data_IF_361706151456
#
_entry.id   IF_361706151456
#
_cell.length_a   1.000
_cell.length_b   1.000
_cell.length_c   1.000
_cell.angle_alpha   90.00
_cell.angle_beta   90.00
_cell.angle_gamma   90.00
#
_symmetry.space_group_name_H-M   'P 1'
#
loop_
_entity.id
_entity.type
_entity.pdbx_description
1 polymer ?
#
# COMPACT_ATOMS: atom_id res chain seq x y z
N UNK A 1 0.15 9.63 -24.04
CA UNK A 1 -0.59 8.54 -24.89
C UNK A 1 -0.76 9.73 -26.20
N UNK A 2 -0.58 10.53 -26.76
CA UNK A 2 -0.94 11.28 -27.81
C UNK A 2 0.46 11.32 -28.71
N UNK A 3 1.71 12.24 -27.86
CA UNK A 3 2.47 12.18 -28.48
C UNK A 3 3.83 11.22 -27.73
N UNK A 4 5.01 11.10 -29.03
CA UNK A 4 6.23 10.33 -28.12
C UNK A 4 6.29 9.44 -29.48
N UNK A 5 7.63 8.53 -29.03
CA UNK A 5 7.60 7.06 -29.94
C UNK A 5 6.21 6.29 -30.16
N UNK A 6 5.50 5.97 -29.15
CA UNK A 6 4.79 5.01 -29.08
C UNK A 6 3.35 5.37 -28.87
N UNK A 7 3.24 6.90 -29.20
CA UNK A 7 1.99 8.05 -29.12
C UNK A 7 0.83 7.85 -30.46
N UNK A 8 0.09 7.83 -30.02
CA UNK A 8 -1.21 7.90 -31.13
C UNK A 8 -0.74 8.82 -32.41
N UNK A 9 -0.37 9.63 -32.54
CA UNK A 9 0.04 10.32 -33.32
C UNK A 9 1.07 9.28 -34.54
N UNK A 10 2.01 9.31 -33.48
CA UNK A 10 3.16 8.12 -34.59
C UNK A 10 2.55 6.88 -34.97
N UNK A 11 1.85 5.96 -34.12
CA UNK A 11 0.93 5.26 -34.38
C UNK A 11 -0.02 4.82 -35.47
N UNK A 12 -0.57 6.07 -35.54
CA UNK A 12 -1.85 6.39 -36.68
C UNK A 12 -1.00 6.61 -37.98
N UNK A 13 0.38 7.40 -38.00
CA UNK A 13 1.00 7.50 -38.97
C UNK A 13 0.16 8.39 -40.23
N UNK A 14 -0.31 8.27 -40.88
CA UNK A 14 -0.65 9.23 -42.20
C UNK A 14 -2.21 8.99 -41.86
N UNK A 15 -2.83 8.58 -41.40
CA UNK A 15 -4.05 8.96 -40.63
C UNK A 15 -4.30 9.92 -40.12
N UNK A 16 -3.26 10.04 -39.20
CA UNK A 16 -3.41 11.27 -38.32
C UNK A 16 -3.68 12.85 -39.12
N UNK A 17 -4.63 13.41 -38.55
CA UNK A 17 -4.83 15.08 -39.01
C UNK A 17 -4.79 16.06 -38.09
N UNK A 18 -5.22 15.86 -36.70
CA UNK A 18 -5.11 17.00 -36.07
C UNK A 18 -5.38 16.59 -34.72
N UNK A 19 -4.39 17.23 -33.52
CA UNK A 19 -4.78 16.82 -32.10
C UNK A 19 -4.96 18.22 -31.62
N UNK A 20 -6.10 18.80 -31.00
CA UNK A 20 -6.63 19.52 -29.96
C UNK A 20 -6.17 19.45 -28.56
N UNK A 21 -5.23 20.24 -28.52
CA UNK A 21 -4.90 19.41 -27.01
C UNK A 21 -6.04 20.40 -25.76
N UNK A 22 -6.50 21.60 -25.92
CA UNK A 22 -7.88 22.12 -24.86
C UNK A 22 -8.99 21.29 -24.67
N UNK A 23 -9.38 20.68 -26.10
CA UNK A 23 -10.36 20.12 -26.18
C UNK A 23 -10.44 18.35 -25.61
N UNK A 24 -8.83 18.12 -25.84
CA UNK A 24 -8.27 16.67 -25.61
C UNK A 24 -9.29 15.52 -26.98
N UNK A 25 -9.16 16.33 -28.09
CA UNK A 25 -9.79 15.38 -29.25
C UNK A 25 -9.08 15.58 -30.25
N UNK A 26 -8.82 14.23 -30.96
CA UNK A 26 -8.04 14.25 -32.21
C UNK A 26 -9.00 13.76 -33.13
N UNK A 27 -8.45 14.03 -34.41
CA UNK A 27 -9.30 13.85 -35.38
C UNK A 27 -8.75 12.96 -36.71
N UNK A 28 -9.09 12.19 -37.24
CA UNK A 28 -8.12 11.23 -38.09
C UNK A 28 -9.00 12.11 -39.97
N UNK A 29 -8.07 11.31 -40.36
CA UNK A 29 -8.55 11.65 -42.27
C UNK A 29 -9.62 10.60 -42.25
N UNK A 30 -10.45 10.74 -42.86
CA UNK A 30 -11.72 9.47 -43.38
C UNK A 30 -12.88 10.12 -41.62
N UNK A 31 -12.64 11.26 -41.41
CA UNK A 31 -14.06 11.74 -40.38
C UNK A 31 -13.67 11.11 -38.80
N UNK A 32 -13.75 10.15 -38.67
CA UNK A 32 -12.95 9.59 -37.33
C UNK A 32 -12.35 10.49 -36.37
N UNK A 33 -13.03 10.69 -35.00
CA UNK A 33 -12.47 11.80 -33.89
C UNK A 33 -12.46 10.29 -32.66
N UNK A 34 -11.27 10.89 -31.47
CA UNK A 34 -11.57 10.28 -30.61
C UNK A 34 -11.51 11.30 -29.27
N UNK A 35 -11.79 11.52 -28.37
CA UNK A 35 -11.63 12.04 -27.03
C UNK A 35 -10.81 11.56 -26.19
N UNK A 36 -10.22 12.58 -25.18
CA UNK A 36 -10.11 11.84 -23.81
C UNK A 36 -10.60 12.51 -22.79
N UNK A 37 -10.75 11.65 -21.95
CA UNK A 37 -10.81 11.52 -20.25
C UNK A 37 -10.53 11.13 -19.24
N UNK A 38 -10.39 11.88 -18.23
CA UNK A 38 -9.68 11.45 -16.97
C UNK A 38 -10.45 10.16 -16.51
N UNK A 39 -9.79 9.33 -15.83
CA UNK A 39 -10.44 8.41 -15.08
C UNK A 39 -10.68 8.84 -13.70
N UNK A 40 -10.19 10.24 -13.22
CA UNK A 40 -10.52 10.97 -12.16
C UNK A 40 -12.03 11.72 -11.89
N UNK A 41 -12.77 12.11 -13.30
CA UNK A 41 -13.60 12.80 -13.92
C UNK A 41 -15.06 12.06 -14.38
N UNK A 42 -15.57 11.26 -13.74
CA UNK A 42 -16.52 9.78 -14.68
C UNK A 42 -17.61 11.09 -14.62
N UNK A 43 -18.06 12.10 -14.38
CA UNK A 43 -18.90 12.96 -14.73
C UNK A 43 -18.72 13.75 -16.38
N UNK A 44 -17.42 14.08 -16.47
CA UNK A 44 -17.04 14.46 -18.01
C UNK A 44 -17.76 13.57 -19.15
N UNK A 45 -18.02 12.33 -18.93
CA UNK A 45 -18.25 11.02 -19.65
C UNK A 45 -19.82 11.44 -20.00
N UNK A 46 -20.59 12.15 -19.14
CA UNK A 46 -22.03 12.74 -19.64
C UNK A 46 -22.34 12.60 -20.66
N UNK A 47 -23.49 12.45 -21.46
CA UNK A 47 -24.03 13.32 -22.90
C UNK A 47 -22.62 12.76 -23.94
N UNK A 48 -21.57 11.90 -23.68
CA UNK A 48 -20.55 11.71 -24.69
C UNK A 48 -21.46 10.26 -25.06
N UNK A 49 -21.06 10.23 -27.01
CA UNK A 49 -21.68 8.91 -27.49
C UNK A 49 -20.74 8.08 -27.88
N UNK A 50 -19.92 7.27 -28.39
CA UNK A 50 -18.86 6.66 -29.45
C UNK A 50 -19.30 5.10 -29.71
N UNK A 51 -18.62 5.11 -30.86
CA UNK A 51 -18.91 3.42 -31.48
C UNK A 51 -17.80 2.42 -30.21
N UNK A 52 -16.58 2.90 -29.98
CA UNK A 52 -15.87 2.35 -29.58
C UNK A 52 -14.98 2.74 -28.23
N UNK A 53 -14.32 2.39 -26.93
CA UNK A 53 -13.73 2.65 -26.13
C UNK A 53 -12.46 1.91 -25.50
N UNK A 54 -11.50 2.56 -25.26
CA UNK A 54 -10.45 2.68 -24.63
C UNK A 54 -10.01 2.85 -23.41
N UNK A 55 -10.11 2.13 -22.58
CA UNK A 55 -9.88 2.38 -21.44
C UNK A 55 -8.45 1.87 -20.40
N UNK A 56 -7.55 2.89 -20.52
CA UNK A 56 -6.08 2.44 -20.55
C UNK A 56 -5.83 2.30 -18.31
N UNK A 57 -5.34 1.37 -18.13
CA UNK A 57 -5.05 1.69 -16.53
C UNK A 57 -6.39 1.08 -15.53
N UNK A 58 -7.79 0.83 -15.92
CA UNK A 58 -8.86 0.60 -15.34
C UNK A 58 -8.59 0.22 -13.89
N UNK A 59 -8.02 -0.68 -13.45
CA UNK A 59 -7.80 -0.95 -11.61
C UNK A 59 -6.64 0.32 -11.16
N UNK A 60 -6.25 1.32 -11.79
CA UNK A 60 -5.39 2.76 -11.21
C UNK A 60 -6.76 4.04 -11.08
N UNK A 61 -7.40 3.82 -11.97
CA UNK A 61 -8.72 4.77 -11.50
C UNK A 61 -8.76 5.27 -10.29
N UNK A 62 -9.14 6.50 -9.98
CA UNK A 62 -9.38 6.80 -8.96
C UNK A 62 -10.84 6.30 -8.58
N UNK A 63 -11.76 6.89 -9.45
CA UNK A 63 -13.44 6.07 -9.60
C UNK A 63 -13.73 4.62 -10.77
N UNK A 64 -13.41 3.61 -10.01
CA UNK A 64 -13.02 2.59 -11.25
C UNK A 64 -14.34 2.26 -12.07
N UNK A 65 -15.38 1.88 -10.90
CA UNK A 65 -16.62 1.30 -11.42
C UNK A 65 -17.38 2.53 -11.80
N UNK A 66 -17.66 3.70 -11.56
CA UNK A 66 -18.27 4.50 -11.53
C UNK A 66 -18.12 5.21 -13.24
N UNK A 67 -16.43 5.26 -13.75
CA UNK A 67 -15.95 5.38 -14.73
C UNK A 67 -16.26 4.92 -15.65
N UNK A 68 -15.89 3.34 -15.22
CA UNK A 68 -16.41 2.03 -16.15
C UNK A 68 -17.92 2.08 -16.39
N UNK A 69 -18.88 2.51 -15.69
CA UNK A 69 -20.26 2.28 -15.94
C UNK A 69 -20.57 3.71 -16.83
N UNK A 70 -19.89 4.87 -16.41
CA UNK A 70 -20.41 5.71 -17.42
C UNK A 70 -19.89 5.81 -19.41
N UNK A 71 -18.67 5.02 -19.03
CA UNK A 71 -18.08 4.82 -20.28
C UNK A 71 -19.16 3.62 -21.53
N UNK A 72 -19.68 2.56 -20.38
CA UNK A 72 -20.42 1.76 -21.07
C UNK A 72 -21.81 2.29 -21.21
N UNK A 73 -22.40 3.44 -20.34
CA UNK A 73 -23.32 4.03 -20.95
C UNK A 73 -23.62 5.10 -22.48
N UNK A 74 -21.95 5.40 -22.33
CA UNK A 74 -21.97 5.99 -23.54
C UNK A 74 -21.36 5.59 -25.00
N UNK A 75 -20.94 3.75 -24.75
CA UNK A 75 -20.46 3.18 -25.72
C UNK A 75 -21.80 2.45 -26.53
N UNK A 76 -22.75 3.23 -27.37
CA UNK A 76 -24.16 2.85 -27.39
C UNK A 76 -24.56 3.06 -29.63
N UNK A 77 -23.30 3.41 -30.27
CA UNK A 77 -23.10 3.66 -31.66
C UNK A 77 -22.57 2.52 -32.13
N UNK A 78 -23.48 2.20 -33.84
CA UNK A 78 -22.90 1.13 -34.26
C UNK A 78 -23.00 0.02 -33.58
N UNK A 79 -21.82 -0.78 -33.93
CA UNK A 79 -21.22 -2.19 -33.22
C UNK A 79 -20.82 -1.94 -32.55
N UNK A 80 -20.43 -1.27 -31.08
CA UNK A 80 -20.29 -1.05 -30.44
C UNK A 80 -19.06 -2.23 -29.71
N UNK A 81 -17.52 -1.54 -30.01
CA UNK A 81 -16.75 -2.17 -28.84
C UNK A 81 -15.80 -1.92 -28.01
N UNK A 82 -15.45 -2.52 -26.64
CA UNK A 82 -14.22 -1.88 -25.67
C UNK A 82 -12.98 -2.67 -25.65
N UNK A 83 -12.12 -1.96 -25.02
CA UNK A 83 -10.69 -2.32 -25.26
C UNK A 83 -10.48 -1.68 -23.58
N UNK A 84 -10.01 -2.85 -22.26
CA UNK A 84 -9.60 -2.38 -20.95
C UNK A 84 -8.20 -2.84 -20.88
N UNK A 85 -7.24 -2.06 -20.91
CA UNK A 85 -6.13 -2.42 -20.57
C UNK A 85 -5.96 -2.09 -18.76
N UNK A 86 -5.49 -3.15 -18.36
CA UNK A 86 -4.95 -3.17 -16.69
C UNK A 86 -3.65 -3.68 -16.18
N UNK A 87 -2.71 -3.22 -15.29
CA UNK A 87 -2.29 -4.40 -14.19
C UNK A 87 -3.60 -4.67 -13.01
N UNK A 88 -3.79 -6.04 -13.18
CA UNK A 88 -5.09 -6.50 -12.56
C UNK A 88 -4.77 -5.90 -10.57
N UNK A 89 -6.14 -5.94 -10.06
CA UNK A 89 -6.37 -5.40 -8.79
C UNK A 89 -7.62 -6.10 -8.42
N UNK A 90 -7.18 -6.99 -7.28
CA UNK A 90 -9.00 -7.23 -6.43
C UNK A 90 -9.95 -6.77 -6.06
N UNK A 91 -10.57 -5.41 -7.42
CA UNK A 91 -11.47 -4.97 -7.60
C UNK A 91 -12.55 -5.56 -8.53
N UNK A 92 -13.98 -5.03 -7.55
CA UNK A 92 -15.42 -6.22 -8.44
C UNK A 92 -15.63 -5.61 -9.78
N UNK A 93 -15.18 -4.66 -9.67
CA UNK A 93 -15.55 -3.88 -11.97
C UNK A 93 -14.48 -5.44 -12.27
N UNK A 94 -13.14 -5.74 -11.92
CA UNK A 94 -12.52 -6.18 -13.03
C UNK A 94 -12.85 -7.87 -13.23
N UNK A 95 -13.09 -7.96 -11.66
CA UNK A 95 -13.96 -9.47 -11.54
C UNK A 95 -15.38 -9.73 -12.44
N UNK A 96 -16.26 -8.79 -12.33
CA UNK A 96 -17.40 -8.40 -12.99
C UNK A 96 -17.22 -8.72 -14.92
N UNK A 97 -16.19 -7.88 -15.13
CA UNK A 97 -15.38 -7.98 -16.66
C UNK A 97 -14.90 -9.32 -16.95
N UNK A 98 -14.15 -9.55 -16.25
CA UNK A 98 -13.41 -10.81 -17.18
C UNK A 98 -14.83 -12.15 -16.85
N UNK A 99 -15.99 -11.92 -15.93
CA UNK A 99 -17.16 -13.15 -15.82
C UNK A 99 -17.69 -12.79 -16.79
N UNK A 100 -17.74 -11.11 -17.25
CA UNK A 100 -18.75 -11.56 -18.37
C UNK A 100 -19.07 -12.16 -19.44
N UNK A 101 -19.55 -13.23 -20.03
CA UNK A 101 -19.63 -13.61 -21.58
C UNK A 101 -18.98 -13.23 -22.60
N UNK A 102 -19.29 -12.22 -22.53
CA UNK A 102 -18.87 -11.25 -23.85
C UNK A 102 -17.53 -10.50 -23.91
N UNK A 103 -16.65 -10.80 -22.83
CA UNK A 103 -15.27 -10.60 -22.46
C UNK A 103 -14.30 -11.46 -22.95
N UNK A 104 -13.74 -11.41 -24.07
CA UNK A 104 -12.44 -11.68 -24.10
C UNK A 104 -11.28 -11.22 -23.51
N UNK A 105 -10.82 -12.23 -22.36
CA UNK A 105 -9.34 -11.57 -21.66
C UNK A 105 -7.64 -12.34 -21.94
N UNK A 106 -7.40 -11.47 -22.46
CA UNK A 106 -5.43 -11.89 -22.82
C UNK A 106 -4.74 -11.42 -21.73
N UNK A 107 -3.86 -12.32 -20.87
CA UNK A 107 -2.54 -11.77 -20.48
C UNK A 107 -1.55 -11.67 -20.77
N UNK A 108 -0.54 -11.00 -20.60
CA UNK A 108 1.01 -11.16 -20.75
C UNK A 108 1.36 -10.76 -19.47
N UNK A 109 2.96 -11.57 -19.40
CA UNK A 109 3.39 -11.21 -18.08
C UNK A 109 4.56 -10.07 -18.91
N UNK A 110 5.58 -9.36 -17.70
CA UNK A 110 6.22 -8.28 -18.13
C UNK A 110 7.63 -9.04 -18.47
N UNK A 111 7.80 -10.44 -18.51
CA UNK A 111 8.58 -11.58 -18.88
C UNK A 111 8.65 -11.54 -20.51
N UNK A 112 7.17 -11.97 -20.62
CA UNK A 112 6.97 -12.47 -22.68
C UNK A 112 7.14 -10.94 -23.48
N UNK A 113 7.52 -10.01 -22.94
CA UNK A 113 7.68 -8.42 -23.18
C UNK A 113 9.24 -8.11 -23.26
N UNK A 114 10.02 -9.05 -22.76
CA UNK A 114 11.55 -8.70 -22.30
C UNK A 114 12.70 -8.03 -23.45
N UNK A 115 12.40 -8.55 -24.49
CA UNK A 115 12.91 -8.05 -25.98
C UNK A 115 12.61 -6.53 -25.83
N UNK A 116 11.39 -5.77 -25.61
CA UNK A 116 11.38 -4.49 -25.43
C UNK A 116 11.85 -3.58 -24.46
N UNK A 117 12.10 -4.02 -23.45
CA UNK A 117 12.41 -3.72 -21.90
C UNK A 117 13.63 -3.79 -21.92
N UNK A 118 14.21 -2.31 -21.36
CA UNK A 118 15.73 -2.39 -20.94
C UNK A 118 16.28 -3.25 -19.75
N UNK A 119 17.53 -3.41 -20.59
CA UNK A 119 17.93 -5.26 -19.77
C UNK A 119 18.30 -4.58 -17.94
N UNK A 120 18.35 -2.88 -17.81
CA UNK A 120 18.57 -2.69 -16.39
C UNK A 120 17.11 -2.81 -15.93
N UNK A 121 16.32 -2.62 -16.17
CA UNK A 121 14.53 -2.85 -16.05
C UNK A 121 14.72 -3.98 -15.11
N UNK A 122 15.10 -5.35 -15.73
CA UNK A 122 15.46 -6.60 -15.28
C UNK A 122 16.09 -6.84 -14.47
N UNK A 123 17.32 -6.18 -14.01
CA UNK A 123 18.11 -6.24 -13.18
C UNK A 123 18.13 -5.82 -11.92
N UNK A 124 17.07 -4.93 -12.31
CA UNK A 124 16.82 -3.82 -10.36
C UNK A 124 15.49 -4.40 -10.12
N UNK A 125 14.35 -3.95 -11.23
CA UNK A 125 13.12 -4.32 -10.94
C UNK A 125 12.37 -6.07 -10.94
N UNK A 126 12.72 -6.79 -11.76
CA UNK A 126 12.79 -8.16 -11.60
C UNK A 126 13.15 -8.73 -10.34
N UNK A 127 14.38 -8.52 -10.19
CA UNK A 127 15.35 -9.46 -8.93
C UNK A 127 14.04 -9.28 -7.72
N UNK A 128 14.39 -7.66 -7.65
CA UNK A 128 13.39 -7.15 -6.70
C UNK A 128 11.78 -7.85 -6.10
N UNK A 129 10.75 -8.30 -7.35
CA UNK A 129 10.10 -8.45 -6.81
C UNK A 129 9.38 -10.01 -6.67
N UNK A 130 10.26 -10.27 -7.84
CA UNK A 130 9.79 -11.70 -8.25
C UNK A 130 9.79 -12.56 -7.46
N UNK A 131 8.96 -13.52 -7.14
CA UNK A 131 8.42 -14.50 -5.91
C UNK A 131 7.69 -13.69 -5.06
N UNK A 132 7.36 -12.65 -4.86
CA UNK A 132 6.40 -11.71 -4.05
C UNK A 132 5.03 -11.86 -4.78
N UNK A 133 4.20 -11.42 -3.78
CA UNK A 133 2.56 -11.18 -4.38
C UNK A 133 2.70 -10.04 -5.02
N UNK A 134 3.36 -8.64 -4.86
CA UNK A 134 3.12 -7.65 -5.57
C UNK A 134 3.91 -8.13 -7.30
N UNK A 135 4.61 -8.91 -6.94
CA UNK A 135 5.81 -9.24 -8.41
C UNK A 135 4.66 -10.28 -9.32
N UNK A 136 4.05 -11.12 -8.34
CA UNK A 136 2.99 -12.12 -9.37
C UNK A 136 1.79 -10.79 -10.06
N UNK A 137 1.44 -9.88 -9.47
CA UNK A 137 0.44 -9.11 -9.79
C UNK A 137 1.01 -7.92 -10.59
N UNK A 138 2.25 -7.49 -10.90
CA UNK A 138 2.97 -6.41 -11.51
C UNK A 138 3.67 -6.94 -12.70
N UNK A 139 4.34 -8.49 -12.35
CA UNK A 139 5.20 -8.97 -13.17
C UNK A 139 4.63 -9.64 -14.29
N UNK A 140 3.44 -10.42 -13.85
CA UNK A 140 3.05 -11.74 -14.42
C UNK A 140 1.20 -11.64 -14.32
N UNK A 141 0.58 -10.10 -14.33
CA UNK A 141 -0.84 -9.98 -14.05
C UNK A 141 -2.02 -10.39 -13.74
N UNK A 142 -1.37 -11.28 -12.37
CA UNK A 142 -2.01 -12.32 -11.98
C UNK A 142 -3.12 -11.27 -10.93
N UNK A 143 -4.68 -11.20 -11.07
CA UNK A 143 -5.79 -11.03 -10.28
C UNK A 143 -5.48 -11.99 -9.00
N UNK A 144 -4.87 -11.22 -7.82
CA UNK A 144 -4.73 -11.74 -6.34
C UNK A 144 -6.14 -11.80 -5.77
N UNK A 145 -6.39 -12.68 -5.29
CA UNK A 145 -7.63 -12.93 -4.38
C UNK A 145 -7.21 -12.43 -3.23
N UNK A 146 -8.39 -12.17 -2.13
CA UNK A 146 -7.66 -11.90 -0.87
C UNK A 146 -7.73 -13.61 -0.31
N UNK A 147 -6.71 -13.89 0.51
CA UNK A 147 -5.86 -15.44 1.38
C UNK A 147 -7.12 -15.53 2.19
N UNK A 148 -8.60 -16.46 1.73
CA UNK A 148 -9.22 -16.88 3.02
C UNK A 148 -8.63 -17.69 4.18
N UNK A 149 -9.28 -16.46 5.42
CA UNK A 149 -8.47 -15.99 6.93
C UNK A 149 -7.81 -14.99 6.91
N UNK A 150 -7.70 -14.22 6.03
CA UNK A 150 -6.85 -13.09 6.01
C UNK A 150 -7.71 -12.27 7.06
N UNK A 151 -7.83 -11.31 7.66
CA UNK A 151 -7.85 -10.68 8.64
C UNK A 151 -8.83 -8.90 7.84
N UNK A 152 -7.78 -8.40 6.85
CA UNK A 152 -8.04 -7.44 6.01
C UNK A 152 -8.03 -7.54 4.50
N UNK A 153 -8.93 -6.88 4.37
CA UNK A 153 -9.71 -7.01 2.82
C UNK A 153 -9.09 -5.99 2.00
N UNK A 154 -8.50 -6.20 0.66
CA UNK A 154 -7.84 -5.52 0.00
C UNK A 154 -8.56 -3.79 -0.79
N UNK A 155 -10.06 -4.47 -0.65
CA UNK A 155 -11.32 -3.55 -0.99
C UNK A 155 -11.26 -2.39 0.09
N UNK A 156 -11.23 -2.32 1.36
CA UNK A 156 -11.11 -0.87 2.37
C UNK A 156 -9.87 -0.35 2.03
N UNK A 157 -8.72 -0.92 1.39
CA UNK A 157 -7.64 0.02 0.83
C UNK A 157 -7.88 1.13 -0.37
N UNK A 158 -9.00 0.88 -0.54
CA UNK A 158 -9.72 1.26 -2.12
C UNK A 158 -10.61 2.73 -1.52
N UNK A 159 -11.06 2.39 0.07
CA UNK A 159 -12.36 3.30 0.30
C UNK A 159 -11.58 4.82 -0.24
N UNK A 160 -12.73 5.85 -0.64
CA UNK A 160 -12.66 7.35 -0.81
C UNK A 160 -12.42 7.83 0.65
N UNK A 161 -11.05 8.37 0.57
CA UNK A 161 -10.84 9.34 2.03
C UNK A 161 -9.34 8.08 2.45
N UNK A 162 -9.51 6.92 2.37
CA UNK A 162 -8.39 5.74 3.50
C UNK A 162 -7.17 6.12 3.58
N UNK A 163 -6.89 6.75 2.14
CA UNK A 163 -5.20 7.14 1.40
C UNK A 163 -4.60 8.49 1.76
N UNK A 164 -4.56 9.52 2.79
CA UNK A 164 -4.36 10.53 2.66
C UNK A 164 -2.86 10.58 2.04
N UNK A 165 -2.54 12.21 2.42
CA UNK A 165 -1.12 12.69 1.61
C UNK A 165 0.40 12.15 2.71
N UNK A 166 1.19 11.74 2.16
CA UNK A 166 2.59 11.48 3.21
C UNK A 166 2.99 12.26 4.04
N UNK A 167 2.95 11.37 5.25
CA UNK A 167 3.15 12.29 6.38
C UNK A 167 5.15 12.72 6.22
N UNK A 168 6.01 11.88 5.62
CA UNK A 168 7.08 12.50 5.35
C UNK A 168 7.40 12.72 4.01
N UNK A 169 7.80 13.61 4.21
CA UNK A 169 7.72 14.79 2.69
C UNK A 169 9.51 15.08 2.66
N UNK A 170 9.86 14.62 1.42
CA UNK A 170 10.99 14.95 1.07
C UNK A 170 11.24 16.79 0.84
N UNK A 171 11.74 17.86 1.47
CA UNK A 171 12.11 19.66 1.23
C UNK A 171 13.32 20.03 0.88
N UNK A 172 13.52 20.17 0.32
CA UNK A 172 15.48 20.80 0.12
C UNK A 172 16.13 19.68 -0.06
N UNK A 173 15.55 18.33 -0.46
CA UNK A 173 16.57 17.18 -0.06
C UNK A 173 16.49 16.39 1.62
N UNK A 174 15.91 17.20 2.57
CA UNK A 174 15.86 16.52 3.77
C UNK A 174 14.45 16.58 4.00
N UNK A 175 14.49 14.88 4.59
CA UNK A 175 12.99 14.22 4.99
C UNK A 175 12.12 14.98 6.29
N UNK A 176 11.01 15.79 5.98
CA UNK A 176 10.31 16.73 7.40
C UNK A 176 9.20 15.51 7.34
N UNK A 177 8.55 15.77 8.57
CA UNK A 177 7.37 15.44 8.92
C UNK A 177 5.96 16.29 9.14
N UNK A 178 4.81 16.37 8.09
CA UNK A 178 3.82 17.01 7.99
C UNK A 178 2.83 15.84 8.38
N UNK A 179 1.92 15.71 9.45
CA UNK A 179 1.00 15.03 9.47
C UNK A 179 0.11 15.53 8.85
N UNK A 180 -0.90 14.81 7.49
CA UNK A 180 -2.10 15.37 6.68
C UNK A 180 -3.26 15.64 7.84
N UNK A 181 -3.43 15.42 9.20
CA UNK A 181 -4.58 15.62 10.06
C UNK A 181 -3.97 16.30 11.11
N UNK A 182 -4.71 17.02 12.15
CA UNK A 182 -4.31 16.93 13.42
C UNK A 182 -4.49 15.92 14.57
N UNK A 183 -2.81 15.29 14.71
CA UNK A 183 -2.91 14.01 15.51
C UNK A 183 -2.52 14.83 16.52
N UNK A 184 -3.08 13.91 17.70
CA UNK A 184 -2.93 14.42 19.28
C UNK A 184 -1.98 13.25 20.04
N UNK A 185 -1.74 11.84 19.40
CA UNK A 185 -0.82 11.02 19.87
C UNK A 185 -0.45 10.61 19.23
N UNK A 186 1.04 10.36 19.07
CA UNK A 186 2.24 9.38 18.14
C UNK A 186 2.69 8.32 19.00
N UNK A 187 2.67 7.52 18.42
CA UNK A 187 3.53 6.15 18.73
C UNK A 187 4.33 5.43 17.58
N UNK A 188 5.55 5.40 18.23
CA UNK A 188 6.36 4.58 17.57
C UNK A 188 6.63 2.96 17.77
N UNK A 189 5.98 1.52 16.82
CA UNK A 189 6.24 0.66 17.46
C UNK A 189 7.38 -0.34 16.29
N UNK A 190 7.54 -0.71 16.91
CA UNK A 190 8.83 -1.77 17.03
C UNK A 190 8.45 -3.40 17.01
N UNK A 191 8.23 -4.32 16.57
CA UNK A 191 8.86 -5.60 16.61
C UNK A 191 9.98 -5.92 16.10
N UNK A 192 11.17 -6.33 16.90
CA UNK A 192 12.10 -6.84 16.97
C UNK A 192 12.43 -7.76 15.98
N UNK A 193 13.35 -7.98 15.41
CA UNK A 193 14.36 -8.83 14.69
C UNK A 193 15.51 -8.87 15.55
N UNK A 194 15.30 -10.47 16.39
CA UNK A 194 16.60 -10.34 17.29
C UNK A 194 17.97 -11.18 16.61
N UNK A 195 17.84 -11.83 15.12
CA UNK A 195 19.25 -12.05 14.27
C UNK A 195 19.77 -10.62 13.84
N UNK A 196 20.99 -10.87 13.77
CA UNK A 196 22.03 -9.91 13.28
C UNK A 196 22.08 -10.11 11.82
N UNK A 197 21.81 -9.87 10.91
CA UNK A 197 22.20 -10.14 9.23
C UNK A 197 23.58 -10.43 9.12
N UNK A 198 24.42 -9.78 9.87
CA UNK A 198 25.79 -9.83 9.44
C UNK A 198 26.35 -10.64 10.08
N UNK A 199 26.00 -11.72 11.16
CA UNK A 199 26.32 -12.96 11.71
C UNK A 199 25.45 -14.12 11.34
N UNK A 200 25.30 -13.85 10.26
CA UNK A 200 24.43 -15.49 9.53
C UNK A 200 25.14 -16.33 9.86
N UNK A 201 24.67 -17.51 10.68
CA UNK A 201 24.95 -19.19 10.30
C UNK A 201 24.50 -19.87 9.44
N UNK A 202 23.49 -19.44 8.67
CA UNK A 202 23.21 -20.42 7.62
C UNK A 202 22.79 -19.19 6.19
N UNK A 203 23.54 -19.04 5.15
CA UNK A 203 23.64 -18.06 3.77
C UNK A 203 22.16 -18.34 3.06
N UNK A 204 21.45 -19.37 3.05
CA UNK A 204 20.51 -19.85 2.50
C UNK A 204 18.89 -19.17 3.64
N UNK A 205 19.04 -18.91 4.66
CA UNK A 205 18.17 -18.45 5.61
C UNK A 205 17.70 -17.41 5.50
N UNK A 206 16.77 -16.76 4.95
CA UNK A 206 16.13 -15.07 5.03
C UNK A 206 16.38 -14.50 6.18
N UNK A 207 16.60 -13.37 5.89
CA UNK A 207 17.27 -12.30 7.38
C UNK A 207 16.01 -12.20 7.70
N UNK A 208 15.15 -12.09 9.14
CA UNK A 208 14.36 -11.49 9.65
C UNK A 208 14.08 -10.12 9.31
N UNK A 209 13.10 -9.82 8.91
CA UNK A 209 12.85 -8.25 8.81
C UNK A 209 12.38 -7.86 10.22
N UNK A 210 12.99 -6.26 11.00
CA UNK A 210 12.34 -5.84 11.95
C UNK A 210 11.02 -4.88 11.41
N UNK A 211 9.87 -4.82 12.38
CA UNK A 211 8.79 -4.65 12.04
C UNK A 211 8.64 -3.15 12.51
N UNK A 212 8.75 -2.00 11.78
CA UNK A 212 8.77 -0.51 12.53
C UNK A 212 7.40 0.31 11.98
N UNK A 213 6.66 1.01 12.31
CA UNK A 213 5.58 1.38 12.44
C UNK A 213 5.27 2.51 13.21
N UNK A 214 4.85 4.27 12.43
CA UNK A 214 4.49 4.84 12.69
C UNK A 214 3.41 5.55 13.46
N UNK A 215 2.53 5.62 14.37
CA UNK A 215 0.83 5.67 13.77
C UNK A 215 0.60 6.74 14.99
N UNK A 216 -0.14 7.44 14.30
CA UNK A 216 -0.73 8.11 15.39
C UNK A 216 -2.50 8.35 15.02
N UNK A 217 -3.15 9.27 16.73
CA UNK A 217 -4.76 9.18 16.35
C UNK A 217 -5.18 10.72 16.51
N UNK A 218 -6.20 10.87 16.34
CA UNK A 218 -6.66 12.16 16.03
C UNK A 218 -7.48 12.69 17.33
N UNK A 219 -8.11 13.21 17.00
CA UNK A 219 -9.61 13.49 18.48
C UNK A 219 -10.67 13.02 18.23
N UNK A 220 -11.07 12.58 17.34
CA UNK A 220 -12.14 11.49 17.07
C UNK A 220 -11.96 10.25 16.74
N UNK A 221 -10.54 9.56 17.53
CA UNK A 221 -10.26 8.55 17.53
C UNK A 221 -10.50 7.70 16.14
N UNK A 222 -9.77 8.57 15.11
CA UNK A 222 -9.52 7.69 13.86
C UNK A 222 -7.92 7.48 14.13
N UNK A 223 -7.65 6.12 13.46
CA UNK A 223 -6.35 6.09 13.47
C UNK A 223 -5.32 6.45 12.14
N UNK A 224 -4.21 6.80 12.05
CA UNK A 224 -3.68 7.04 10.91
C UNK A 224 -1.83 6.28 11.27
N UNK A 225 -2.18 5.33 10.06
CA UNK A 225 -0.72 5.22 9.65
C UNK A 225 0.38 6.06 9.02
N UNK A 226 1.21 6.62 9.89
CA UNK A 226 2.17 7.62 9.18
C UNK A 226 2.99 7.03 8.17
N UNK A 227 3.52 5.84 8.93
CA UNK A 227 4.59 5.52 8.16
C UNK A 227 5.20 3.94 8.20
N UNK A 228 5.44 3.15 7.30
CA UNK A 228 5.72 1.81 7.52
C UNK A 228 7.34 1.96 7.55
N UNK A 229 8.06 1.71 7.99
CA UNK A 229 10.34 1.33 8.09
C UNK A 229 10.40 0.20 8.47
N UNK A 230 9.87 -0.94 8.40
CA UNK A 230 9.82 -2.05 8.34
C UNK A 230 10.80 -2.49 7.54
N UNK A 231 12.30 -2.94 7.66
CA UNK A 231 13.14 -4.05 7.24
C UNK A 231 14.33 -4.30 7.87
N UNK A 232 15.33 -5.56 7.02
CA UNK A 232 16.35 -5.74 7.92
C UNK A 232 17.18 -5.09 8.23
N UNK A 233 17.26 -4.81 9.45
CA UNK A 233 18.20 -4.45 10.45
C UNK A 233 19.01 -4.94 11.78
N UNK A 234 20.21 -4.47 12.09
CA UNK A 234 20.93 -5.21 12.69
C UNK A 234 20.03 -3.85 14.02
N UNK A 235 20.09 -4.75 15.23
CA UNK A 235 20.16 -4.00 16.46
C UNK A 235 20.00 -2.53 16.48
N UNK A 236 21.32 -2.16 16.50
CA UNK A 236 22.34 -0.96 16.38
C UNK A 236 21.28 0.12 15.65
N UNK A 237 21.12 -0.03 14.26
CA UNK A 237 20.55 0.24 13.07
C UNK A 237 18.80 0.19 13.37
N UNK A 238 18.35 -0.64 13.47
CA UNK A 238 16.82 -0.42 13.61
C UNK A 238 16.59 0.54 15.75
N UNK A 239 17.37 0.46 16.44
CA UNK A 239 17.07 1.83 17.66
C UNK A 239 17.91 2.92 17.27
N UNK A 240 18.64 2.81 16.28
CA UNK A 240 18.65 4.28 15.54
C UNK A 240 17.23 5.04 14.82
N UNK A 241 16.76 4.56 14.16
CA UNK A 241 15.67 4.52 13.48
C UNK A 241 14.83 4.79 14.26
N UNK A 242 14.29 4.05 15.50
CA UNK A 242 13.50 4.61 16.20
C UNK A 242 13.54 5.75 16.88
N UNK A 243 14.58 5.87 17.20
CA UNK A 243 14.66 7.51 17.86
C UNK A 243 14.73 8.11 17.27
N UNK A 244 15.61 8.40 15.52
CA UNK A 244 15.19 9.17 15.08
C UNK A 244 13.62 9.54 14.50
N UNK A 245 12.78 8.66 14.41
CA UNK A 245 11.70 8.76 13.69
C UNK A 245 10.77 9.08 15.03
N UNK A 246 10.94 9.09 16.51
CA UNK A 246 10.38 9.40 17.51
C UNK A 246 10.42 10.75 17.56
N UNK A 247 12.02 11.25 17.57
CA UNK A 247 12.66 12.91 17.81
C UNK A 247 11.92 13.50 16.46
N UNK A 248 11.83 12.97 14.94
CA UNK A 248 11.43 13.95 14.22
C UNK A 248 9.94 13.96 14.07
N UNK A 249 8.81 13.37 15.01
CA UNK A 249 7.66 13.10 15.12
C UNK A 249 7.25 13.61 15.97
N UNK A 250 8.07 13.79 17.11
CA UNK A 250 7.36 14.50 18.31
C UNK A 250 6.80 13.08 19.24
N UNK A 251 6.93 11.84 18.90
CA UNK A 251 6.24 10.44 19.07
C UNK A 251 6.14 10.58 20.94
N UNK A 252 5.10 10.40 21.21
CA UNK A 252 4.60 10.17 22.93
C UNK A 252 5.69 9.10 23.54
N UNK A 253 5.70 8.22 22.74
CA UNK A 253 6.45 7.00 23.36
C UNK A 253 7.47 5.94 22.16
N UNK A 254 8.04 5.25 22.45
CA UNK A 254 8.28 3.84 21.89
C UNK A 254 7.99 2.82 21.64
N UNK A 255 6.77 2.50 21.46
CA UNK A 255 6.53 0.92 21.84
C UNK A 255 7.32 -0.56 21.28
N UNK A 256 7.68 -1.25 22.18
CA UNK A 256 8.41 -2.63 21.76
C UNK A 256 7.87 -4.04 22.09
N UNK A 257 7.40 -4.59 21.63
CA UNK A 257 7.40 -6.43 21.78
C UNK A 257 8.55 -6.84 22.21
N UNK A 258 8.31 -7.49 23.64
CA UNK A 258 9.46 -7.78 24.25
C UNK A 258 9.15 -9.32 25.11
N UNK A 259 8.73 -10.18 23.82
CA UNK A 259 8.57 -11.51 24.10
C UNK A 259 9.96 -12.41 24.16
N UNK A 260 10.83 -11.74 23.37
CA UNK A 260 12.76 -12.88 23.70
C UNK A 260 13.48 -11.23 23.85
N UNK A 261 13.84 -10.74 25.17
CA UNK A 261 14.72 -10.18 24.99
C UNK A 261 14.37 -8.56 25.70
N UNK A 262 13.22 -8.09 26.02
CA UNK A 262 12.69 -7.07 26.21
C UNK A 262 13.65 -5.83 27.01
N UNK A 263 14.34 -6.10 28.00
CA UNK A 263 15.67 -5.82 28.60
C UNK A 263 16.58 -5.34 27.45
N UNK A 264 17.13 -6.07 26.78
CA UNK A 264 17.95 -6.01 25.62
C UNK A 264 17.61 -4.54 24.50
N UNK A 265 16.13 -4.63 24.43
CA UNK A 265 15.80 -3.77 23.35
C UNK A 265 15.50 -2.16 23.82
N UNK A 266 15.19 -2.57 25.55
CA UNK A 266 15.72 -1.00 26.18
C UNK A 266 17.19 -0.48 26.78
N UNK A 267 18.07 -1.60 26.64
CA UNK A 267 19.30 -1.11 26.74
C UNK A 267 19.62 -0.33 25.33
N UNK A 268 19.54 -1.31 24.19
CA UNK A 268 20.21 -0.48 23.06
C UNK A 268 19.58 0.64 22.39
N UNK A 269 18.55 1.15 22.80
CA UNK A 269 17.74 2.38 22.44
C UNK A 269 18.33 3.30 23.42
N UNK A 270 18.14 3.09 25.22
CA UNK A 270 19.07 4.32 25.88
C UNK A 270 20.38 4.12 25.50
N UNK A 271 21.29 3.28 25.17
CA UNK A 271 22.64 3.21 24.91
C UNK A 271 22.84 4.09 23.67
N UNK A 272 21.19 4.31 22.80
CA UNK A 272 21.64 6.15 21.66
C UNK A 272 21.07 7.07 22.59
N UNK A 273 20.08 6.93 23.40
CA UNK A 273 18.84 8.14 23.64
C UNK A 273 18.25 7.56 25.25
N UNK A 274 19.13 8.16 25.90
CA UNK A 274 18.51 7.81 27.53
C UNK A 274 17.36 8.09 28.10
N UNK A 275 16.55 9.42 27.24
CA UNK A 275 15.30 10.14 27.73
C UNK A 275 14.01 9.98 26.65
N UNK A 276 14.34 8.52 25.90
CA UNK A 276 13.33 8.16 24.58
C UNK A 276 12.27 7.17 25.82
N UNK A 277 10.84 7.50 26.02
CA UNK A 277 10.00 6.98 27.13
C UNK A 277 9.55 5.51 25.90
N UNK A 278 9.85 4.48 26.51
CA UNK A 278 9.93 2.90 26.12
C UNK A 278 8.44 2.07 27.19
N UNK A 279 7.76 1.63 26.10
CA UNK A 279 6.78 0.87 26.70
C UNK A 279 7.31 -0.97 26.53
N UNK A 280 7.65 -1.64 26.82
CA UNK A 280 7.56 -2.84 26.23
C UNK A 280 6.53 -4.05 26.43
N UNK A 281 5.43 -4.33 25.74
CA UNK A 281 4.21 -5.42 25.73
C UNK A 281 4.80 -6.68 25.33
N UNK A 282 4.42 -7.26 25.97
CA UNK A 282 3.82 -8.60 26.02
C UNK A 282 3.04 -8.88 25.40
N UNK A 283 2.92 -10.29 24.08
CA UNK A 283 2.09 -10.95 23.82
C UNK A 283 1.29 -12.06 24.97
N UNK A 284 0.52 -11.28 25.82
CA UNK A 284 -0.43 -12.79 26.45
C UNK A 284 -1.29 -13.77 25.04
N UNK A 285 -1.83 -13.36 24.50
CA UNK A 285 -2.61 -13.84 23.72
C UNK A 285 -1.99 -14.19 22.05
N UNK A 286 -2.55 -15.09 21.22
CA UNK A 286 -2.15 -15.27 20.02
C UNK A 286 -2.48 -14.13 19.08
N UNK A 287 -1.68 -14.34 17.96
CA UNK A 287 -1.29 -13.35 17.32
C UNK A 287 -3.05 -12.59 16.72
N UNK A 288 -3.85 -13.49 15.97
CA UNK A 288 -5.14 -13.42 15.75
C UNK A 288 -6.13 -12.55 16.62
N UNK A 289 -6.47 -12.78 17.88
CA UNK A 289 -7.19 -11.87 18.85
C UNK A 289 -6.61 -10.87 19.05
N UNK A 290 -5.27 -10.55 18.36
CA UNK A 290 -4.72 -8.66 18.80
C UNK A 290 -4.95 -7.96 17.94
N UNK A 291 -5.07 -8.86 16.60
CA UNK A 291 -4.90 -8.17 15.31
C UNK A 291 -6.86 -7.83 14.95
N UNK A 292 -7.32 -9.12 15.63
CA UNK A 292 -8.90 -8.65 15.10
C UNK A 292 -9.30 -7.35 15.01
N UNK A 293 -9.29 -6.68 16.19
CA UNK A 293 -9.57 -5.20 17.28
C UNK A 293 -8.98 -4.22 16.27
N UNK A 294 -7.53 -4.31 15.62
CA UNK A 294 -7.39 -3.87 14.86
C UNK A 294 -7.85 -3.80 13.39
N UNK A 295 -8.25 -5.03 12.61
CA UNK A 295 -8.97 -5.42 11.74
C UNK A 295 -9.92 -4.07 11.38
N UNK A 296 -11.24 -4.34 12.80
CA UNK A 296 -12.16 -3.57 12.59
C UNK A 296 -12.25 -2.27 12.72
N UNK A 297 -10.98 -1.90 13.18
CA UNK A 297 -10.64 -0.33 12.75
C UNK A 297 -10.65 -0.09 11.28
N UNK A 298 -10.34 -0.62 10.55
CA UNK A 298 -10.30 -1.07 8.82
C UNK A 298 -11.72 -0.98 8.50
N UNK A 299 -12.13 -2.31 8.81
CA UNK A 299 -13.18 -2.33 8.55
C UNK A 299 -14.85 -1.05 8.49
N UNK A 300 -14.68 -0.59 10.19
CA UNK A 300 -15.73 0.85 10.14
C UNK A 300 -15.06 2.13 9.00
N UNK A 301 -13.87 2.03 8.49
CA UNK A 301 -12.87 3.16 7.74
C UNK A 301 -12.17 4.17 8.54
N UNK A 302 -12.11 4.07 9.94
CA UNK A 302 -11.66 4.40 10.96
C UNK A 302 -10.02 4.83 10.92
N UNK A 303 -9.43 4.01 9.63
CA UNK A 303 -7.66 3.94 9.80
C UNK A 303 -7.52 4.89 8.26
N UNK A 304 -6.68 5.14 8.26
CA UNK A 304 -6.36 6.11 6.93
C UNK A 304 -4.73 5.68 6.55
N UNK A 305 -4.15 5.42 6.14
CA UNK A 305 -2.73 4.89 5.31
C UNK A 305 -2.02 6.62 4.57
N UNK A 306 -1.17 7.54 5.23
CA UNK A 306 -0.35 8.41 5.14
C UNK A 306 0.62 8.07 4.05
N UNK A 307 0.36 7.99 2.77
CA UNK A 307 0.86 7.68 1.86
C UNK A 307 1.09 6.03 1.12
N UNK A 308 2.08 5.74 0.13
CA UNK A 308 1.59 4.48 -0.34
C UNK A 308 2.67 3.32 0.69
N UNK A 309 1.70 2.15 1.50
CA UNK A 309 2.21 1.21 2.23
C UNK A 309 2.28 0.05 1.61
N UNK A 310 2.61 -0.29 0.24
CA UNK A 310 2.37 -1.38 -0.72
C UNK A 310 3.00 -2.59 0.25
N UNK A 311 4.15 -2.81 1.02
CA UNK A 311 4.55 -4.26 1.54
C UNK A 311 3.59 -4.24 2.68
N UNK A 312 2.84 -3.24 3.73
CA UNK A 312 2.22 -3.55 4.47
C UNK A 312 0.80 -4.13 4.53
N UNK A 313 0.23 -3.33 3.12
CA UNK A 313 -1.19 -3.89 2.62
C UNK A 313 -0.81 -5.37 2.07
N UNK A 314 0.00 -5.18 1.56
CA UNK A 314 0.29 -6.79 0.91
C UNK A 314 0.60 -7.71 1.82
N UNK A 315 1.16 -7.58 3.02
CA UNK A 315 1.71 -8.65 4.33
C UNK A 315 -0.35 -8.70 5.38
N UNK A 316 -0.80 -7.67 4.87
CA UNK A 316 -2.51 -7.40 5.58
C UNK A 316 -3.58 -7.91 5.09
N UNK A 317 -3.18 -8.10 3.30
CA UNK A 317 -4.35 -9.29 2.79
C UNK A 317 -3.43 -10.44 2.52
N UNK A 318 -2.53 -10.86 2.39
CA UNK A 318 -2.24 -12.36 2.39
C UNK A 318 -1.82 -13.07 3.59
N UNK A 319 -1.67 -12.84 4.85
CA UNK A 319 -1.57 -13.04 6.08
C UNK A 319 -2.69 -13.50 6.98
N UNK A 320 -2.80 -15.36 6.33
CA UNK A 320 -4.16 -16.16 6.83
C UNK A 320 -3.90 -16.25 8.60
N UNK A 321 -4.49 -15.31 8.99
CA UNK A 321 -4.90 -15.26 10.51
C UNK A 321 -5.33 -16.41 11.24
N UNK A 322 -6.29 -17.19 10.40
CA UNK A 322 -6.48 -18.52 10.73
C UNK A 322 -5.79 -19.78 11.29
N UNK A 323 -4.87 -19.53 10.40
CA UNK A 323 -3.77 -20.88 10.79
C UNK A 323 -2.66 -20.27 11.55
N UNK A 324 -2.86 -20.97 12.88
CA UNK A 324 -1.93 -21.49 13.92
C UNK A 324 -0.04 -21.13 13.77
N UNK A 325 -0.15 -21.75 12.83
CA UNK A 325 1.35 -22.41 12.28
C UNK A 325 1.71 -21.14 11.01
N UNK A 326 0.82 -20.22 10.52
CA UNK A 326 1.20 -19.09 9.95
C UNK A 326 1.98 -17.93 10.62
N UNK A 327 3.11 -17.60 10.01
CA UNK A 327 4.30 -16.58 10.73
C UNK A 327 3.55 -15.21 10.60
N UNK A 328 2.95 -14.65 11.43
CA UNK A 328 2.74 -13.16 11.21
C UNK A 328 3.75 -12.15 10.60
N UNK A 329 3.47 -11.36 10.03
CA UNK A 329 4.43 -10.79 9.24
C UNK A 329 5.07 -9.67 10.21
N UNK A 330 6.28 -9.02 10.23
CA UNK A 330 6.08 -8.29 10.89
C UNK A 330 5.76 -6.84 10.77
N UNK A 331 5.56 -6.76 9.85
CA UNK A 331 4.96 -5.08 9.72
C UNK A 331 3.51 -4.90 10.18
N UNK A 332 3.18 -6.15 9.60
CA UNK A 332 1.49 -6.34 10.71
C UNK A 332 1.82 -6.46 11.94
N UNK A 333 2.92 -7.26 12.67
CA UNK A 333 2.47 -6.94 13.82
C UNK A 333 2.81 -5.65 14.78
N UNK A 334 4.16 -5.04 13.87
CA UNK A 334 4.40 -3.49 14.72
C UNK A 334 3.12 -2.39 14.38
N UNK A 335 2.10 -2.74 13.12
CA UNK A 335 1.45 -1.46 13.06
C UNK A 335 -0.13 -2.87 14.04
N UNK A 336 -0.13 -3.73 15.14
CA UNK A 336 -0.80 -3.90 15.59
C UNK A 336 -0.58 -3.49 17.08
N UNK A 337 0.92 -3.22 17.63
CA UNK A 337 1.02 -2.83 18.59
C UNK A 337 1.06 -1.74 18.79
N UNK A 338 1.20 -0.29 17.48
CA UNK A 338 0.74 1.05 17.32
C UNK A 338 -0.60 1.29 17.75
N UNK A 339 -1.41 0.52 17.18
CA UNK A 339 -2.36 1.04 17.71
C UNK A 339 -3.18 0.57 18.69
N UNK A 340 -2.74 -0.70 19.52
CA UNK A 340 -3.11 -1.11 21.24
C UNK A 340 -2.28 -0.04 21.78
N UNK A 341 -1.35 0.80 21.41
CA UNK A 341 -0.29 1.83 22.37
C UNK A 341 -0.74 3.21 21.88
N UNK A 342 -1.49 3.46 20.99
CA UNK A 342 -2.47 4.69 20.48
C UNK A 342 -3.65 4.62 21.58
N UNK A 343 -3.98 3.58 22.17
CA UNK A 343 -5.36 2.91 22.90
C UNK A 343 -6.79 3.37 22.16
N UNK A 344 -6.45 2.69 20.54
CA UNK A 344 -7.69 2.69 19.78
C UNK A 344 -8.22 1.34 19.99
N UNK A 345 -7.80 0.23 20.37
CA UNK A 345 -8.15 -1.02 20.85
C UNK A 345 -7.75 -1.42 22.06
N UNK A 346 -9.64 -2.25 22.57
CA UNK A 346 -9.31 -2.43 23.64
C UNK A 346 -8.93 -4.01 23.81
N UNK A 347 -7.57 -4.27 24.65
CA UNK A 347 -6.86 -5.62 24.20
C UNK A 347 -8.02 -6.19 25.32
N UNK A 348 -8.55 -6.96 25.06
CA UNK A 348 -8.56 -8.60 26.38
C UNK A 348 -7.45 -9.45 26.15
N UNK A 349 -6.67 -8.96 27.62
CA UNK A 349 -5.75 -9.56 28.02
C UNK A 349 -4.11 -9.03 28.20
N UNK A 350 -4.38 -7.65 27.56
CA UNK A 350 -2.90 -7.20 27.25
C UNK A 350 -2.52 -6.80 28.58
N UNK A 351 -1.18 -6.76 29.62
CA UNK A 351 -0.88 -6.05 30.45
C UNK A 351 0.29 -5.02 29.86
N UNK A 352 -0.55 -3.57 29.69
CA UNK A 352 0.77 -2.63 29.85
C UNK A 352 1.18 -2.05 30.62
N UNK A 353 2.77 -2.78 31.02
CA UNK A 353 3.04 -2.04 32.28
C UNK A 353 3.59 -1.21 32.23
N UNK A 354 2.60 0.38 32.55
CA UNK A 354 3.30 1.76 32.83
C UNK A 354 3.80 1.47 34.40
N UNK A 355 5.30 1.54 33.84
CA UNK A 355 5.75 2.19 35.21
C UNK A 355 6.36 3.82 34.72
N UNK A 356 5.94 4.25 34.96
CA UNK A 356 6.20 6.27 35.08
C UNK A 356 6.83 6.30 35.90
N UNK A 357 7.85 6.16 36.49
CA UNK A 357 8.42 6.98 37.64
C UNK A 357 8.97 7.95 37.61
N UNK A 358 8.16 9.21 37.56
CA UNK A 358 8.97 10.51 37.92
C UNK A 358 9.30 10.19 39.54
N UNK A 359 10.57 10.57 39.21
CA UNK A 359 11.30 11.10 40.58
C UNK A 359 11.74 12.40 40.35
N UNK A 360 11.20 12.95 41.32
CA UNK A 360 11.97 14.51 41.46
C UNK A 360 13.56 15.20 40.76
#
# INVERSE_FOLDING_TARGET
MVEGESGLQAVAGDLFETYNRSMGEIRFKGGCRARFFSGEDYDALRGWQSTDVWGDELCAWRYPQQTFDMAMFGLRLGDPEAIWTTTPRNLKVLKDLIAAPNTKVTRSSTFANRENLAPAFFASIVRKYEGTRLGRQELEGAVLEDVEGALWEAAWFEREGFRQPSAFVREKGTVVFRPPAPIVKIVVALDPSVSDPEKRRDPNKEPDACGICVAGTDESGNGYVLGDFSKVLSPAKWARLCVKLFDMTKANCVIAEANQGGELIREVIRGIASNVPITLVHAANAKRPRAEPVATLYEQGRVHHCGPMNALEEQQTSWDASDSNSKSPNNVDALVWAFHGLGLCVATGTRISQRVRAKG
#
